data_IF_736362615639
#
_entry.id   IF_736362615639
#
_cell.length_a   1.000
_cell.length_b   1.000
_cell.length_c   1.000
_cell.angle_alpha   90.00
_cell.angle_beta   90.00
_cell.angle_gamma   90.00
#
_symmetry.space_group_name_H-M   'P 1'
#
loop_
_entity.id
_entity.type
_entity.pdbx_description
1 polymer ?
#
# COMPACT_ATOMS: atom_id res chain seq x y z
N UNK A 1 -38.39 36.96 50.96
CA UNK A 1 -39.92 37.88 50.71
C UNK A 1 -39.41 38.44 49.41
N UNK A 2 -39.64 38.43 48.31
CA UNK A 2 -39.78 39.44 47.07
C UNK A 2 -39.04 40.20 46.65
N UNK A 3 -38.30 39.36 44.94
CA UNK A 3 -38.29 40.41 43.72
C UNK A 3 -39.20 40.81 43.29
N UNK A 4 -38.38 42.26 42.37
CA UNK A 4 -38.37 42.46 41.16
C UNK A 4 -37.71 42.96 40.19
N UNK A 5 -37.45 42.07 38.95
CA UNK A 5 -37.53 42.71 38.01
C UNK A 5 -36.71 44.50 37.31
N UNK A 6 -36.03 44.27 36.19
CA UNK A 6 -35.94 44.39 34.85
C UNK A 6 -34.56 45.03 34.29
N UNK A 7 -33.96 44.77 33.17
CA UNK A 7 -33.71 45.84 31.94
C UNK A 7 -32.56 45.19 31.13
N UNK A 8 -33.34 44.75 30.21
CA UNK A 8 -32.36 44.44 28.89
C UNK A 8 -33.37 45.33 27.68
N UNK A 9 -32.41 46.29 26.93
CA UNK A 9 -32.66 45.34 25.51
C UNK A 9 -31.13 45.98 24.69
N UNK A 10 -30.64 45.14 24.29
CA UNK A 10 -30.47 45.11 21.92
C UNK A 10 -29.57 45.67 21.68
N UNK A 11 -28.48 45.34 21.25
CA UNK A 11 -28.14 45.15 19.57
C UNK A 11 -27.75 46.01 18.93
N UNK A 12 -26.84 46.31 18.14
CA UNK A 12 -26.27 46.46 16.79
C UNK A 12 -24.79 46.55 15.88
N UNK A 13 -24.61 45.87 15.05
CA UNK A 13 -23.48 46.30 14.29
C UNK A 13 -22.10 45.64 14.21
N UNK A 14 -22.03 45.29 13.06
CA UNK A 14 -20.42 44.88 12.67
C UNK A 14 -20.19 45.78 11.54
N UNK A 15 -18.59 46.25 11.39
CA UNK A 15 -18.03 46.68 10.33
C UNK A 15 -16.73 46.08 10.13
N UNK A 16 -16.66 45.82 8.35
CA UNK A 16 -15.05 45.34 8.04
C UNK A 16 -14.20 46.25 8.05
N UNK A 17 -12.96 45.89 8.69
CA UNK A 17 -11.98 46.58 8.04
C UNK A 17 -10.82 45.87 7.20
N UNK A 18 -10.76 46.21 5.64
CA UNK A 18 -9.77 45.60 4.48
C UNK A 18 -8.49 46.90 5.01
N UNK A 19 -7.64 46.21 4.48
CA UNK A 19 -6.90 46.69 4.24
C UNK A 19 -5.17 46.40 5.01
N UNK A 20 -4.35 46.64 5.17
CA UNK A 20 -2.84 46.74 3.81
C UNK A 20 -1.92 46.19 4.12
N UNK A 21 -1.14 45.47 3.29
CA UNK A 21 0.50 46.39 2.72
C UNK A 21 1.24 45.59 3.60
N UNK A 22 2.28 44.48 2.90
CA UNK A 22 3.92 44.24 2.85
C UNK A 22 4.83 44.62 3.97
N UNK A 23 5.58 43.50 3.79
CA UNK A 23 6.93 43.97 3.40
C UNK A 23 7.96 42.31 3.20
N UNK A 24 8.42 42.17 1.92
CA UNK A 24 9.16 41.19 1.96
C UNK A 24 10.43 41.71 2.87
N UNK A 25 11.44 41.08 4.08
CA UNK A 25 12.70 41.24 4.25
C UNK A 25 13.27 40.07 4.41
N UNK A 26 14.47 39.92 3.21
CA UNK A 26 15.98 40.30 2.92
C UNK A 26 16.30 39.12 4.03
N UNK A 27 17.12 38.14 3.36
CA UNK A 27 18.18 37.02 3.65
C UNK A 27 19.29 38.17 4.47
N UNK A 28 20.27 38.00 5.34
CA UNK A 28 21.58 38.52 5.74
C UNK A 28 21.76 37.55 6.93
N UNK A 29 23.17 36.97 7.13
CA UNK A 29 23.60 35.99 7.66
C UNK A 29 24.28 36.72 9.21
N UNK A 30 24.12 35.88 10.59
CA UNK A 30 25.41 35.83 11.41
C UNK A 30 24.86 34.69 12.21
N UNK A 31 26.39 33.76 12.68
CA UNK A 31 26.29 32.83 13.71
C UNK A 31 26.00 33.51 14.68
N UNK A 32 26.05 32.25 15.96
CA UNK A 32 25.70 32.48 17.59
C UNK A 32 25.17 31.37 18.06
N UNK A 33 25.46 30.98 19.42
CA UNK A 33 25.51 29.96 20.17
C UNK A 33 23.82 30.40 20.94
N UNK A 34 23.14 29.23 21.28
CA UNK A 34 22.44 28.81 22.52
C UNK A 34 20.93 27.89 22.23
N UNK A 35 21.19 26.95 22.91
CA UNK A 35 19.98 25.78 22.91
C UNK A 35 18.95 26.19 23.29
N UNK A 36 17.97 25.23 23.26
CA UNK A 36 16.64 25.19 23.89
C UNK A 36 16.17 24.32 22.93
N UNK A 37 15.45 23.06 24.23
CA UNK A 37 14.54 22.12 23.69
C UNK A 37 13.19 22.66 23.73
N UNK A 38 12.65 22.53 22.66
CA UNK A 38 11.35 22.61 22.27
C UNK A 38 10.73 21.70 21.54
N UNK A 39 9.06 21.48 21.53
CA UNK A 39 8.70 20.11 21.31
C UNK A 39 8.30 20.03 19.63
N UNK A 40 8.70 19.31 19.11
CA UNK A 40 8.26 18.55 17.73
C UNK A 40 6.96 18.70 17.99
N UNK A 41 6.01 19.52 18.15
CA UNK A 41 4.43 19.07 17.26
C UNK A 41 4.53 18.67 15.47
N UNK A 42 4.39 16.64 15.85
CA UNK A 42 4.38 16.28 14.68
C UNK A 42 3.20 16.98 13.74
N UNK A 43 4.12 18.08 12.47
CA UNK A 43 2.59 18.37 11.42
C UNK A 43 2.55 17.29 10.79
N UNK A 44 0.61 16.79 10.18
CA UNK A 44 0.63 16.42 9.52
C UNK A 44 1.45 16.14 8.34
N UNK A 45 1.82 15.13 7.82
CA UNK A 45 2.31 15.54 6.64
C UNK A 45 1.24 14.79 5.56
N UNK A 46 1.63 15.31 4.27
CA UNK A 46 0.55 15.37 3.79
C UNK A 46 0.85 13.29 2.90
N UNK A 47 -0.85 12.70 2.93
CA UNK A 47 -0.32 11.49 2.04
C UNK A 47 -0.14 12.07 0.96
N UNK A 48 1.74 11.46 0.01
CA UNK A 48 2.02 12.08 -0.85
C UNK A 48 2.06 10.45 -1.71
N UNK A 49 0.87 9.66 -2.15
CA UNK A 49 0.75 8.90 -3.29
C UNK A 49 2.18 9.12 -4.28
N UNK A 50 3.16 8.11 -4.28
CA UNK A 50 3.72 8.28 -5.49
C UNK A 50 2.98 7.36 -6.38
N UNK A 51 2.34 8.09 -6.99
CA UNK A 51 1.54 7.29 -8.82
C UNK A 51 2.53 8.71 -9.25
N UNK A 52 3.53 7.54 -10.40
CA UNK A 52 4.29 7.82 -11.43
C UNK A 52 3.28 7.83 -13.16
N UNK A 53 3.16 9.13 -13.39
CA UNK A 53 3.04 9.74 -14.61
C UNK A 53 3.97 8.43 -15.73
N UNK A 54 3.01 7.83 -16.54
CA UNK A 54 3.97 7.32 -17.48
C UNK A 54 3.30 7.63 -19.32
N UNK A 55 3.91 8.14 -19.84
CA UNK A 55 3.63 8.64 -21.19
C UNK A 55 4.09 7.28 -22.42
N UNK A 56 3.29 7.19 -22.98
CA UNK A 56 3.66 5.96 -23.88
C UNK A 56 4.45 5.85 -25.27
N UNK A 57 4.95 4.39 -25.68
CA UNK A 57 5.39 4.63 -26.86
C UNK A 57 4.48 2.93 -27.14
N UNK A 58 3.79 3.07 -28.30
CA UNK A 58 2.93 2.07 -28.65
C UNK A 58 3.97 1.26 -29.78
N UNK A 59 4.03 -0.20 -29.96
CA UNK A 59 4.23 -1.32 -31.14
C UNK A 59 3.42 -1.93 -31.32
N UNK A 60 2.93 -1.73 -32.85
CA UNK A 60 1.63 -2.83 -33.18
C UNK A 60 2.53 -4.13 -33.49
N UNK A 61 1.92 -5.47 -33.73
CA UNK A 61 2.59 -6.48 -34.27
C UNK A 61 1.74 -6.90 -35.32
N UNK A 62 2.30 -7.23 -36.16
CA UNK A 62 2.00 -8.12 -37.97
C UNK A 62 1.22 -8.71 -37.93
N UNK A 63 0.10 -9.49 -38.94
CA UNK A 63 -1.14 -10.36 -38.95
C UNK A 63 -0.57 -11.32 -40.07
N UNK A 64 -0.79 -12.45 -40.12
CA UNK A 64 -0.56 -13.31 -40.98
C UNK A 64 -1.41 -14.87 -40.83
N UNK A 65 -2.11 -15.33 -41.09
CA UNK A 65 -2.73 -15.09 -42.64
C UNK A 65 -2.53 -16.78 -42.63
N UNK A 66 -3.91 -17.35 -43.08
CA UNK A 66 -3.86 -19.15 -43.71
C UNK A 66 -5.00 -19.85 -43.71
N UNK A 67 -5.55 -19.94 -44.73
CA UNK A 67 -6.73 -21.26 -44.69
C UNK A 67 -6.56 -22.39 -45.34
N UNK A 68 -7.17 -23.33 -45.03
CA UNK A 68 -7.79 -24.44 -46.13
C UNK A 68 -7.29 -25.87 -45.41
N UNK A 69 -8.22 -26.19 -45.39
CA UNK A 69 -9.64 -27.24 -45.98
C UNK A 69 -8.22 -28.55 -46.17
N UNK A 70 -8.85 -29.68 -45.87
CA UNK A 70 -9.46 -30.94 -46.95
C UNK A 70 -10.13 -31.82 -46.23
N UNK A 71 -11.03 -32.68 -46.76
CA UNK A 71 -11.97 -33.72 -45.94
C UNK A 71 -11.32 -35.50 -46.03
N UNK A 72 -11.68 -36.54 -45.29
CA UNK A 72 -11.75 -37.80 -46.20
C UNK A 72 -12.75 -38.07 -45.03
N UNK A 73 -13.87 -39.20 -45.91
CA UNK A 73 -14.80 -39.80 -45.11
C UNK A 73 -14.27 -41.41 -45.38
N UNK A 74 -14.08 -42.04 -44.17
CA UNK A 74 -13.70 -43.58 -44.25
C UNK A 74 -14.65 -44.46 -43.52
N UNK A 75 -14.78 -45.53 -43.76
CA UNK A 75 -16.13 -46.77 -43.11
C UNK A 75 -15.67 -47.31 -41.99
N UNK A 76 -17.18 -47.56 -41.83
CA UNK A 76 -17.48 -48.00 -40.38
C UNK A 76 -17.49 -49.48 -40.47
N UNK A 77 -16.22 -50.09 -39.65
CA UNK A 77 -16.33 -51.65 -38.92
C UNK A 77 -16.76 -51.83 -37.51
N UNK A 78 -17.58 -52.11 -37.48
CA UNK A 78 -18.43 -52.50 -36.24
C UNK A 78 -17.52 -53.79 -35.43
N UNK A 79 -16.53 -53.38 -34.37
CA UNK A 79 -16.10 -54.69 -33.27
C UNK A 79 -16.78 -54.32 -32.24
N UNK A 80 -17.17 -55.68 -31.18
CA UNK A 80 -18.21 -55.98 -30.16
C UNK A 80 -17.31 -54.68 -29.02
N UNK A 81 -18.55 -54.59 -27.93
CA UNK A 81 -18.17 -53.73 -26.74
C UNK A 81 -17.10 -54.41 -26.10
N UNK A 82 -16.10 -54.16 -25.24
CA UNK A 82 -15.25 -54.44 -24.60
C UNK A 82 -16.03 -53.15 -22.79
N UNK A 83 -15.86 -53.76 -21.48
CA UNK A 83 -17.06 -53.01 -20.65
C UNK A 83 -16.10 -51.93 -20.22
N UNK A 84 -16.70 -50.44 -20.15
CA UNK A 84 -16.48 -49.12 -20.38
C UNK A 84 -16.06 -48.82 -18.95
N UNK A 85 -14.61 -49.28 -18.93
CA UNK A 85 -13.84 -48.76 -16.75
C UNK A 85 -13.50 -47.03 -17.33
N UNK A 86 -14.60 -46.69 -16.35
CA UNK A 86 -14.99 -45.09 -15.67
C UNK A 86 -13.50 -44.16 -16.20
N UNK A 87 -13.83 -43.37 -16.99
CA UNK A 87 -12.54 -42.56 -17.13
C UNK A 87 -12.11 -41.81 -15.61
N UNK A 88 -11.19 -42.12 -14.68
CA UNK A 88 -10.68 -41.22 -14.23
C UNK A 88 -10.83 -39.43 -14.08
N UNK A 89 -11.54 -38.57 -13.49
CA UNK A 89 -11.32 -37.48 -14.18
C UNK A 89 -9.88 -36.70 -13.96
N UNK A 90 -9.91 -36.27 -15.17
CA UNK A 90 -8.96 -35.47 -15.63
C UNK A 90 -7.86 -34.39 -14.60
N UNK A 91 -6.47 -34.61 -14.14
CA UNK A 91 -6.32 -33.67 -13.42
C UNK A 91 -6.39 -31.95 -13.71
N UNK A 92 -7.64 -31.48 -13.00
CA UNK A 92 -7.83 -29.97 -12.95
C UNK A 92 -6.00 -29.74 -12.94
N UNK A 93 -6.50 -28.39 -13.95
CA UNK A 93 -5.53 -27.53 -13.78
C UNK A 93 -5.41 -26.87 -12.45
N UNK A 94 -4.11 -26.86 -12.06
CA UNK A 94 -3.93 -25.91 -10.47
C UNK A 94 -4.36 -24.78 -10.75
N UNK A 95 -4.95 -24.08 -9.56
CA UNK A 95 -5.38 -22.63 -9.95
C UNK A 95 -3.92 -22.05 -10.34
N UNK A 96 -3.84 -20.69 -10.89
CA UNK A 96 -2.43 -19.85 -10.62
C UNK A 96 -2.11 -19.58 -9.39
N UNK A 97 -0.67 -19.90 -8.48
CA UNK A 97 -0.36 -19.22 -7.37
C UNK A 97 -1.31 -18.01 -6.66
N UNK A 98 -2.03 -18.05 -5.79
CA UNK A 98 -2.54 -17.00 -5.11
C UNK A 98 -1.64 -16.06 -4.96
N UNK A 99 -1.55 -14.86 -4.98
CA UNK A 99 0.00 -14.17 -4.37
C UNK A 99 -0.32 -13.04 -3.53
N UNK A 100 0.01 -13.86 -2.39
CA UNK A 100 -0.39 -13.43 -1.09
C UNK A 100 0.82 -12.74 -0.45
N UNK A 101 1.78 -12.33 -1.01
CA UNK A 101 2.86 -11.83 -0.61
C UNK A 101 3.09 -10.37 -1.49
N UNK A 102 2.86 -9.06 -1.35
CA UNK A 102 3.15 -7.99 -1.89
C UNK A 102 4.28 -7.10 -1.36
N UNK A 103 5.19 -6.40 -2.01
CA UNK A 103 6.08 -5.73 -2.08
C UNK A 103 5.40 -4.04 -2.09
N UNK A 104 5.58 -3.07 -0.85
CA UNK A 104 5.21 -1.65 -1.53
C UNK A 104 6.49 -1.00 -0.69
N UNK A 105 6.22 -0.06 -2.32
CA UNK A 105 7.51 1.01 -2.08
C UNK A 105 6.62 1.99 -0.65
N UNK A 106 7.75 2.73 0.45
CA UNK A 106 7.87 3.41 1.19
C UNK A 106 8.87 4.74 1.40
N UNK A 107 8.53 5.80 1.87
CA UNK A 107 9.51 6.88 3.00
C UNK A 107 10.04 6.26 3.44
N UNK A 108 11.06 6.75 4.25
CA UNK A 108 11.61 6.53 5.96
C UNK A 108 10.37 7.13 7.17
N UNK A 109 10.00 8.22 6.82
CA UNK A 109 9.35 8.74 7.98
C UNK A 109 8.00 8.10 7.90
N UNK A 110 7.34 7.58 7.01
CA UNK A 110 6.18 6.52 6.90
C UNK A 110 6.64 4.87 7.76
N UNK A 111 7.75 4.67 7.20
CA UNK A 111 7.82 2.73 7.87
C UNK A 111 8.38 2.91 9.49
N UNK A 112 8.88 4.30 9.70
CA UNK A 112 9.06 4.75 11.50
C UNK A 112 7.46 4.75 12.15
N UNK A 113 6.76 5.01 11.39
CA UNK A 113 5.27 5.19 12.30
C UNK A 113 4.70 3.79 12.07
N UNK A 114 4.69 3.03 11.08
CA UNK A 114 4.56 1.23 11.24
C UNK A 114 5.28 1.02 12.17
N UNK A 115 6.83 0.47 12.80
CA UNK A 115 7.61 0.24 13.57
C UNK A 115 7.07 0.33 14.86
N UNK A 116 6.87 2.13 15.20
CA UNK A 116 6.72 2.24 16.19
C UNK A 116 4.94 2.40 16.81
N UNK A 117 4.70 1.59 15.76
CA UNK A 117 3.27 1.27 16.30
C UNK A 117 1.94 2.33 15.98
N UNK A 118 2.37 3.64 15.80
CA UNK A 118 1.48 4.82 15.72
C UNK A 118 0.75 4.15 14.29
N UNK A 119 0.87 4.07 13.49
CA UNK A 119 0.32 3.46 12.09
C UNK A 119 0.09 1.79 12.22
N UNK A 120 -1.09 1.52 12.57
CA UNK A 120 -1.48 0.58 12.64
C UNK A 120 -2.30 -0.25 11.42
N UNK A 121 -2.58 0.98 10.54
CA UNK A 121 -3.49 0.49 8.92
C UNK A 121 -2.33 1.04 8.22
N UNK A 122 -2.47 -0.25 6.82
CA UNK A 122 -1.76 0.22 5.21
C UNK A 122 -2.89 0.40 4.93
N UNK A 123 -3.20 1.94 3.97
CA UNK A 123 -4.34 2.39 3.44
C UNK A 123 -3.93 2.51 1.76
N UNK A 124 -4.98 2.06 1.04
CA UNK A 124 -4.87 1.66 -0.63
C UNK A 124 -6.06 2.23 -1.13
N UNK A 125 -5.65 2.51 -2.41
CA UNK A 125 -7.14 2.66 -3.48
C UNK A 125 -7.45 1.32 -3.94
N UNK A 126 -6.51 0.56 -3.89
CA UNK A 126 -6.75 -0.66 -4.66
C UNK A 126 -6.75 -1.65 -3.72
N UNK A 127 -7.62 -2.76 -3.71
CA UNK A 127 -7.72 -4.18 -3.25
C UNK A 127 -6.52 -4.91 -3.64
N UNK A 128 -6.09 -5.72 -2.37
CA UNK A 128 -4.96 -6.82 -2.75
C UNK A 128 -5.40 -7.54 -2.38
N UNK A 129 -6.30 -8.88 -2.77
CA UNK A 129 -7.36 -9.57 -2.35
C UNK A 129 -6.57 -10.84 -2.24
N UNK A 130 -6.68 -11.41 -1.32
CA UNK A 130 -6.32 -12.51 -0.41
C UNK A 130 -4.51 -12.27 -0.41
N UNK A 131 -3.89 -10.96 0.20
CA UNK A 131 -3.10 -10.84 0.66
C UNK A 131 -2.48 -11.26 2.35
N UNK A 132 -1.68 -11.38 2.54
CA UNK A 132 -1.59 -11.93 3.96
C UNK A 132 -0.38 -11.33 3.96
N UNK A 133 0.75 -10.87 3.56
CA UNK A 133 1.91 -9.99 4.11
C UNK A 133 2.17 -8.91 2.81
N UNK A 134 2.86 -7.51 3.80
CA UNK A 134 3.21 -6.73 2.78
C UNK A 134 4.87 -6.35 3.36
N UNK A 135 5.61 -6.46 1.94
CA UNK A 135 6.97 -6.48 2.03
C UNK A 135 7.06 -4.57 2.01
N UNK A 136 7.90 -4.03 2.56
CA UNK A 136 7.90 -2.61 2.79
C UNK A 136 9.45 -2.34 1.78
N UNK A 137 9.80 -1.39 0.69
CA UNK A 137 10.62 -1.08 0.63
C UNK A 137 11.09 0.25 0.33
N UNK A 138 11.78 0.45 1.97
CA UNK A 138 12.16 1.55 1.97
C UNK A 138 13.10 2.60 0.51
N UNK A 139 12.91 3.60 0.42
CA UNK A 139 13.27 4.19 -0.55
C UNK A 139 14.42 4.93 -0.44
N UNK A 140 15.18 5.56 -0.87
CA UNK A 140 16.22 6.62 -0.49
C UNK A 140 16.50 6.74 0.75
N UNK A 141 17.25 6.65 1.91
CA UNK A 141 18.54 6.10 1.68
C UNK A 141 18.43 4.21 1.72
N UNK A 142 17.97 4.13 1.98
CA UNK A 142 17.86 2.73 2.40
C UNK A 142 18.00 1.45 0.63
N UNK A 143 17.07 1.69 0.03
CA UNK A 143 17.22 1.39 -1.22
C UNK A 143 17.02 -0.13 -1.11
N UNK A 144 16.12 -0.51 -0.04
CA UNK A 144 16.08 -1.99 0.48
C UNK A 144 14.86 -2.29 1.05
N UNK A 145 14.36 -3.80 0.48
CA UNK A 145 13.47 -3.81 1.32
C UNK A 145 13.82 -4.57 2.87
N UNK A 146 12.88 -3.75 4.17
CA UNK A 146 13.91 -4.14 5.06
C UNK A 146 12.36 -4.92 6.02
N UNK A 147 11.39 -4.64 6.01
CA UNK A 147 10.25 -5.53 7.00
C UNK A 147 8.97 -6.32 5.81
N UNK A 148 8.86 -7.01 6.97
CA UNK A 148 7.78 -7.79 6.26
C UNK A 148 6.74 -7.72 7.42
N UNK A 149 5.67 -7.45 7.08
CA UNK A 149 4.08 -6.81 8.23
C UNK A 149 3.20 -8.22 7.44
N UNK A 150 2.51 -9.02 8.53
CA UNK A 150 1.76 -9.84 8.47
C UNK A 150 0.17 -8.95 8.74
N UNK A 151 -0.65 -9.13 7.40
CA UNK A 151 -1.65 -8.21 7.75
C UNK A 151 -2.89 -9.07 7.28
N UNK A 152 -4.17 -8.51 7.43
CA UNK A 152 -5.56 -9.18 7.47
C UNK A 152 -6.20 -8.63 6.34
N UNK A 153 -7.40 -9.30 6.13
CA UNK A 153 -7.77 -9.14 4.69
C UNK A 153 -8.55 -7.77 4.97
N UNK A 154 -8.24 -6.65 3.51
CA UNK A 154 -8.83 -5.49 3.87
C UNK A 154 -10.24 -5.33 4.51
N UNK A 155 -10.07 -3.98 5.49
CA UNK A 155 -11.14 -3.74 6.05
C UNK A 155 -11.58 -2.38 4.87
N UNK A 156 -12.82 -2.43 4.26
CA UNK A 156 -13.63 -1.11 3.60
C UNK A 156 -13.95 -0.42 4.25
N UNK A 157 -14.78 0.97 4.04
CA UNK A 157 -15.56 1.68 4.02
C UNK A 157 -16.89 1.56 3.33
N UNK A 158 -17.77 0.75 3.02
CA UNK A 158 -18.67 0.60 2.42
C UNK A 158 -20.12 0.70 3.59
N UNK A 159 -20.99 1.18 3.21
CA UNK A 159 -22.41 1.11 3.96
C UNK A 159 -22.61 -0.51 4.98
N UNK A 160 -22.20 -0.24 6.36
CA UNK A 160 -22.78 -1.29 7.09
C UNK A 160 -21.05 -2.39 7.37
N UNK A 161 -20.04 -1.77 6.54
CA UNK A 161 -18.79 -2.38 7.26
C UNK A 161 -18.42 -1.54 8.80
N UNK A 162 -17.79 -2.59 9.81
CA UNK A 162 -17.23 -2.22 11.00
C UNK A 162 -16.24 -0.76 10.58
N UNK A 163 -16.08 0.46 11.45
CA UNK A 163 -15.40 1.28 11.30
C UNK A 163 -14.06 0.46 11.81
N UNK A 164 -12.89 1.21 11.74
CA UNK A 164 -11.55 0.79 12.19
C UNK A 164 -11.60 1.69 13.28
N UNK A 165 -10.88 0.50 14.30
CA UNK A 165 -10.06 1.18 15.55
C UNK A 165 -9.54 2.31 15.67
N UNK A 166 -9.71 3.16 16.29
CA UNK A 166 -9.27 4.57 16.39
C UNK A 166 -7.89 4.72 17.44
N UNK A 167 -7.27 3.46 17.18
CA UNK A 167 -5.69 3.06 17.69
C UNK A 167 -4.53 3.41 16.93
N UNK A 168 -4.82 3.91 15.70
CA UNK A 168 -3.67 4.41 15.06
C UNK A 168 -4.00 5.58 14.48
N UNK A 169 -2.67 6.30 13.78
CA UNK A 169 -2.94 7.23 12.63
C UNK A 169 -4.07 7.37 11.63
N UNK A 170 -4.56 7.67 11.68
CA UNK A 170 -5.38 8.16 9.87
C UNK A 170 -6.73 7.13 10.11
N UNK A 171 -7.15 6.37 11.61
CA UNK A 171 -8.07 5.70 11.30
C UNK A 171 -9.10 6.22 11.51
N UNK A 172 -9.10 7.43 12.52
CA UNK A 172 -10.37 8.30 12.79
C UNK A 172 -11.11 9.07 11.33
N UNK A 173 -9.87 9.50 10.51
CA UNK A 173 -10.04 10.34 8.85
C UNK A 173 -10.21 9.97 8.32
N UNK A 174 -10.19 8.23 8.06
CA UNK A 174 -10.73 7.46 7.14
C UNK A 174 -12.02 7.07 7.57
N UNK A 175 -12.60 6.88 9.16
CA UNK A 175 -13.88 6.31 9.81
C UNK A 175 -14.50 7.41 9.05
N UNK A 176 -14.40 8.50 9.30
CA UNK A 176 -14.89 10.17 8.97
C UNK A 176 -15.43 10.45 8.10
N UNK A 177 -14.64 10.11 6.71
CA UNK A 177 -14.69 9.69 5.18
C UNK A 177 -13.78 11.24 5.02
N UNK A 178 -12.70 11.69 5.35
CA UNK A 178 -12.07 12.96 5.49
C UNK A 178 -11.25 13.23 3.99
N UNK A 179 -11.66 14.16 3.39
CA UNK A 179 -11.24 14.01 1.49
C UNK A 179 -9.27 13.59 1.73
N UNK A 180 -9.00 14.02 2.60
CA UNK A 180 -7.49 12.98 2.75
C UNK A 180 -7.79 11.60 2.35
N UNK A 181 -8.58 10.81 2.43
CA UNK A 181 -8.68 9.42 2.13
C UNK A 181 -9.32 8.99 1.24
N UNK A 182 -10.11 10.12 0.46
CA UNK A 182 -10.66 10.23 -0.80
C UNK A 182 -9.85 8.99 -1.90
N UNK A 183 -10.55 8.22 -2.16
CA UNK A 183 -10.21 6.75 -2.95
C UNK A 183 -9.86 5.60 -2.02
N UNK A 184 -9.34 6.06 -1.18
CA UNK A 184 -8.60 4.74 -0.17
C UNK A 184 -9.58 4.34 0.44
N UNK A 185 -10.22 3.04 -0.29
CA UNK A 185 -11.46 2.26 0.57
C UNK A 185 -10.75 1.08 1.07
N UNK A 186 -9.64 0.56 0.68
CA UNK A 186 -9.08 -0.58 1.46
C UNK A 186 -8.31 -0.42 2.62
N UNK A 187 -8.37 -0.85 3.29
CA UNK A 187 -7.13 -0.86 4.99
C UNK A 187 -6.91 -2.16 5.20
N UNK A 188 -5.72 -2.03 5.31
CA UNK A 188 -4.92 -3.38 5.38
C UNK A 188 -4.38 -3.21 7.76
N UNK A 189 -5.59 -4.08 7.67
CA UNK A 189 -4.43 -3.71 9.40
C UNK A 189 -2.85 -4.43 9.75
N UNK A 190 -2.24 -4.19 10.56
CA UNK A 190 -0.89 -4.28 10.32
C UNK A 190 -0.80 -4.92 11.62
N UNK A 191 -0.59 -6.34 11.83
CA UNK A 191 -0.29 -7.27 13.09
C UNK A 191 0.83 -7.78 13.82
N UNK A 192 1.96 -7.32 12.82
CA UNK A 192 3.17 -7.60 13.64
C UNK A 192 4.27 -6.91 12.52
N UNK A 193 5.42 -6.28 12.84
CA UNK A 193 6.49 -5.89 11.79
C UNK A 193 7.50 -6.50 12.28
N UNK A 194 8.03 -7.49 11.29
CA UNK A 194 8.85 -8.43 11.38
C UNK A 194 10.88 -7.54 10.27
N UNK A 195 11.14 -7.24 11.34
CA UNK A 195 12.93 -6.47 10.08
C UNK A 195 13.49 -8.00 9.73
N UNK A 196 14.30 -7.86 8.49
CA UNK A 196 14.47 -8.51 7.81
C UNK A 196 15.57 -8.46 8.06
N UNK A 197 16.38 -10.21 8.29
CA UNK A 197 17.64 -10.27 8.38
C UNK A 197 18.51 -10.55 7.46
N UNK A 198 18.94 -9.92 6.31
CA UNK A 198 19.79 -10.00 5.44
C UNK A 198 20.86 -9.52 5.53
N UNK A 199 22.05 -9.76 4.77
CA UNK A 199 23.61 -10.04 4.82
C UNK A 199 24.28 -8.60 5.14
N UNK A 200 24.85 -8.21 6.17
CA UNK A 200 25.24 -7.08 6.69
C UNK A 200 24.23 -5.92 7.71
N UNK A 201 23.17 -6.81 7.67
CA UNK A 201 21.79 -6.41 8.83
C UNK A 201 20.84 -4.73 7.58
N UNK A 202 21.51 -4.97 6.25
CA UNK A 202 20.67 -3.57 5.98
C UNK A 202 19.32 -4.20 4.64
N UNK A 203 18.82 -5.29 5.17
CA UNK A 203 17.63 -5.68 4.47
C UNK A 203 18.49 -6.14 2.79
N UNK A 204 17.26 -6.35 2.39
CA UNK A 204 17.20 -7.36 0.39
C UNK A 204 17.30 -5.69 -0.20
N UNK A 205 18.72 -5.46 -0.18
CA UNK A 205 19.13 -4.30 -1.06
C UNK A 205 18.61 -4.13 -2.44
N UNK A 206 18.53 -3.12 -2.99
CA UNK A 206 18.51 -2.73 -5.06
C UNK A 206 19.04 -4.39 -5.54
N UNK A 207 20.71 -3.65 -5.15
CA UNK A 207 21.49 -5.14 -6.15
C UNK A 207 20.95 -6.35 -6.03
N UNK A 208 20.64 -6.67 -4.87
CA UNK A 208 20.20 -8.35 -3.83
C UNK A 208 19.16 -8.73 -5.14
N UNK A 209 18.50 -7.73 -4.73
CA UNK A 209 16.83 -8.07 -5.82
C UNK A 209 16.93 -7.87 -7.32
N UNK A 210 17.85 -7.21 -7.86
CA UNK A 210 18.05 -7.49 -9.20
C UNK A 210 19.47 -8.96 -9.36
N UNK A 211 20.30 -9.12 -8.89
CA UNK A 211 21.38 -9.79 -9.01
C UNK A 211 20.45 -11.42 -8.67
N UNK A 212 19.83 -11.68 -7.43
CA UNK A 212 19.39 -12.83 -6.93
C UNK A 212 17.99 -13.12 -7.42
N UNK A 213 17.06 -12.39 -7.18
CA UNK A 213 15.42 -12.52 -7.58
C UNK A 213 15.38 -12.11 -8.63
N UNK A 214 16.15 -11.23 -9.58
CA UNK A 214 15.22 -10.88 -11.16
C UNK A 214 14.49 -9.94 -11.17
N UNK A 215 14.71 -9.13 -10.21
CA UNK A 215 13.63 -7.62 -10.35
C UNK A 215 14.64 -6.41 -10.85
N UNK A 216 14.27 -6.25 -12.06
CA UNK A 216 15.01 -5.16 -12.90
C UNK A 216 15.28 -3.84 -11.93
N UNK A 217 14.11 -3.06 -11.14
CA UNK A 217 14.14 -1.67 -10.89
C UNK A 217 13.81 -2.05 -9.45
N UNK A 218 14.32 -0.20 -9.00
CA UNK A 218 13.75 -0.63 -7.55
C UNK A 218 11.80 -0.37 -7.58
N UNK A 219 11.18 -1.08 -6.58
CA UNK A 219 9.46 -1.26 -6.34
C UNK A 219 9.10 0.60 -6.34
N UNK A 220 7.78 0.50 -7.54
CA UNK A 220 7.37 2.46 -7.28
C UNK A 220 5.89 2.10 -7.29
N UNK A 221 5.53 1.04 -6.92
CA UNK A 221 3.62 0.94 -6.64
C UNK A 221 3.92 -0.63 -6.24
N UNK A 222 3.29 -1.36 -6.54
CA UNK A 222 2.50 -2.72 -6.04
C UNK A 222 3.41 -3.82 -6.80
N UNK A 223 3.70 -4.68 -6.32
CA UNK A 223 4.59 -5.97 -7.08
C UNK A 223 4.66 -6.95 -6.33
N UNK A 224 4.26 -8.08 -6.97
CA UNK A 224 4.08 -9.58 -6.00
C UNK A 224 6.05 -9.71 -5.33
N UNK A 225 5.98 -10.35 -4.42
CA UNK A 225 7.27 -10.71 -4.12
C UNK A 225 7.30 -12.33 -5.03
N UNK A 226 8.51 -12.32 -5.84
CA UNK A 226 9.11 -13.39 -6.26
C UNK A 226 9.24 -14.84 -5.61
N UNK A 227 9.06 -15.76 -5.92
CA UNK A 227 8.89 -16.93 -5.21
C UNK A 227 10.14 -17.40 -4.57
N UNK A 228 11.68 -16.69 -5.16
CA UNK A 228 12.79 -17.05 -4.69
C UNK A 228 13.00 -16.21 -3.19
N UNK A 229 12.03 -15.08 -3.34
CA UNK A 229 12.55 -14.00 -1.70
C UNK A 229 12.10 -14.61 -0.72
N UNK A 230 10.34 -15.36 -1.39
CA UNK A 230 9.71 -16.36 0.04
C UNK A 230 10.18 -17.31 0.14
N UNK A 231 11.19 -17.97 -0.44
CA UNK A 231 12.15 -19.37 -0.13
C UNK A 231 12.84 -19.16 0.63
N UNK A 232 13.68 -17.95 0.24
CA UNK A 232 14.97 -17.46 0.82
C UNK A 232 14.94 -16.36 2.42
N UNK A 233 13.73 -15.67 2.40
CA UNK A 233 13.53 -14.59 3.70
C UNK A 233 12.04 -15.23 4.44
N UNK A 234 12.28 -16.18 5.03
CA UNK A 234 11.00 -16.72 5.56
C UNK A 234 10.92 -15.86 6.62
N UNK A 235 9.67 -15.92 7.18
CA UNK A 235 8.87 -14.68 8.05
C UNK A 235 9.66 -15.43 9.96
N UNK A 236 9.72 -16.75 9.69
CA UNK A 236 9.86 -17.39 10.68
C UNK A 236 11.39 -17.14 11.83
N UNK A 237 12.44 -17.02 10.46
CA UNK A 237 13.89 -16.51 10.37
C UNK A 237 13.88 -14.85 10.86
N UNK A 238 12.47 -14.19 10.62
CA UNK A 238 12.80 -12.81 10.61
C UNK A 238 13.27 -12.36 12.25
N UNK A 239 13.20 -11.05 12.50
CA UNK A 239 13.32 -10.42 13.81
C UNK A 239 12.12 -9.67 14.05
N UNK A 240 11.25 -10.01 15.43
CA UNK A 240 10.22 -9.70 15.16
C UNK A 240 10.34 -8.24 16.14
N UNK A 241 9.89 -7.13 15.68
CA UNK A 241 9.97 -5.93 16.54
C UNK A 241 8.49 -5.00 16.52
N UNK A 242 7.48 -5.67 16.38
CA UNK A 242 6.12 -5.27 16.76
C UNK A 242 5.36 -6.92 17.24
#
# INVERSE_FOLDING_TARGET
MQDPEKGLPSAGFASAASGNLMAFATNEDATGHGGNAEGHVAVPVPIASVDAVCEGRGGAPPPGGGKMQSTQKGQRTKLPDAPRTRSAPAPSTPAPPRRTDMILATNDPYMQQIIDGTKTYEFRKYNMAGIKRIWFYRTAPHSAITHICPVNPAATRNTGDEPLPEDGLGNKEYNDKHPDYDGHDYAYRINSVYEINAEGGKGITLPMMKDEHGIKMAPRGRMAVPESMLAQYKLEDQRKVL
#
